data_IF_395926907453
#
_entry.id   IF_395926907453
#
_cell.length_a   1.000
_cell.length_b   1.000
_cell.length_c   1.000
_cell.angle_alpha   90.00
_cell.angle_beta   90.00
_cell.angle_gamma   90.00
#
_symmetry.space_group_name_H-M   'P 1'
#
loop_
_entity.id
_entity.type
_entity.pdbx_description
1 polymer ?
#
# COMPACT_ATOMS: atom_id res chain seq x y z
N UNK A 1 -11.62 -6.24 -50.17
CA UNK A 1 -11.24 -6.73 -48.89
C UNK A 1 -10.54 -5.70 -48.33
N UNK A 2 -11.19 -4.10 -48.02
CA UNK A 2 -10.84 -3.41 -47.36
C UNK A 2 -10.30 -3.14 -46.13
N UNK A 3 -8.83 -3.21 -46.11
CA UNK A 3 -8.26 -3.01 -44.50
C UNK A 3 -8.73 -1.82 -44.04
N UNK A 4 -9.76 -2.25 -43.16
CA UNK A 4 -9.50 -1.05 -42.19
C UNK A 4 -8.71 -0.32 -41.28
N UNK A 5 -8.06 0.88 -41.01
CA UNK A 5 -6.92 1.12 -40.17
C UNK A 5 -7.49 0.14 -38.91
N UNK A 6 -6.01 -0.22 -37.84
CA UNK A 6 -6.01 -0.50 -36.80
C UNK A 6 -6.62 1.02 -35.98
N UNK A 7 -7.36 0.70 -35.17
CA UNK A 7 -7.41 2.59 -34.35
C UNK A 7 -6.20 2.57 -33.29
N UNK A 8 -5.00 3.51 -33.99
CA UNK A 8 -3.52 3.47 -33.01
C UNK A 8 -4.13 3.94 -31.64
N UNK A 9 -4.22 3.44 -30.82
CA UNK A 9 -4.44 3.30 -29.27
C UNK A 9 -3.43 4.21 -28.68
N UNK A 10 -3.22 5.72 -28.95
CA UNK A 10 -2.73 6.09 -28.60
C UNK A 10 -3.29 6.89 -27.22
N UNK A 11 -3.36 6.22 -26.30
CA UNK A 11 -3.99 6.29 -25.04
C UNK A 11 -3.20 7.82 -24.51
N UNK A 12 -3.42 9.04 -24.28
CA UNK A 12 -2.53 9.83 -23.44
C UNK A 12 -2.07 9.41 -22.05
N UNK A 13 -0.43 8.93 -22.40
CA UNK A 13 0.00 9.04 -21.06
C UNK A 13 0.42 10.26 -20.23
N UNK A 14 -0.32 10.04 -19.44
CA UNK A 14 -0.09 10.70 -18.31
C UNK A 14 0.94 10.94 -17.54
N UNK A 15 2.44 11.55 -18.55
CA UNK A 15 3.78 12.07 -18.20
C UNK A 15 3.70 12.48 -16.32
N UNK A 16 3.11 13.54 -16.28
CA UNK A 16 2.85 14.23 -14.61
C UNK A 16 2.51 13.07 -13.81
N UNK A 17 1.55 12.39 -14.04
CA UNK A 17 1.04 11.44 -13.07
C UNK A 17 2.35 10.16 -12.94
N UNK A 18 3.00 9.70 -13.89
CA UNK A 18 4.22 9.01 -13.60
C UNK A 18 5.21 9.77 -12.62
N UNK A 19 5.61 10.81 -13.43
CA UNK A 19 6.83 11.39 -12.54
C UNK A 19 6.12 11.93 -10.97
N UNK A 20 5.32 12.20 -10.16
CA UNK A 20 4.60 12.39 -9.35
C UNK A 20 4.71 10.95 -8.35
N UNK A 21 3.89 9.87 -9.17
CA UNK A 21 4.41 8.42 -8.67
C UNK A 21 5.98 8.67 -8.45
N UNK A 22 6.56 8.64 -9.28
CA UNK A 22 8.46 8.19 -9.26
C UNK A 22 8.05 8.95 -7.75
N UNK A 23 8.17 10.46 -7.87
CA UNK A 23 8.81 11.12 -6.48
C UNK A 23 8.26 10.35 -5.29
N UNK A 24 6.73 9.94 -5.40
CA UNK A 24 6.42 9.39 -4.29
C UNK A 24 7.56 8.16 -3.76
N UNK A 25 7.42 7.64 -4.57
CA UNK A 25 8.65 6.22 -4.43
C UNK A 25 9.73 6.91 -4.29
N UNK A 26 10.35 8.16 -4.59
CA UNK A 26 11.72 8.14 -3.96
C UNK A 26 11.51 8.73 -2.53
N UNK A 27 10.42 9.91 -2.21
CA UNK A 27 10.67 10.06 -1.12
C UNK A 27 10.07 8.72 -0.09
N UNK A 28 9.95 7.22 -0.12
CA UNK A 28 9.70 6.56 0.57
C UNK A 28 11.46 5.94 0.80
N UNK A 29 12.40 6.45 -0.26
CA UNK A 29 13.83 6.12 0.80
C UNK A 29 14.23 7.00 1.05
N UNK A 30 13.97 8.61 0.68
CA UNK A 30 14.50 9.63 2.20
C UNK A 30 13.61 9.27 3.06
N UNK A 31 12.15 8.43 3.20
CA UNK A 31 12.01 8.22 4.60
C UNK A 31 12.61 7.50 5.31
N UNK A 32 12.63 6.54 5.14
CA UNK A 32 13.54 5.43 5.24
C UNK A 32 14.87 5.98 6.00
N UNK A 33 15.52 6.86 5.27
CA UNK A 33 17.03 7.21 5.41
C UNK A 33 16.86 8.03 6.41
N UNK A 34 15.86 8.79 7.29
CA UNK A 34 15.18 9.71 7.89
C UNK A 34 14.87 9.12 9.33
N UNK A 35 14.45 7.37 9.29
CA UNK A 35 13.76 6.86 10.58
C UNK A 35 14.78 6.41 11.53
N UNK A 36 15.90 5.91 11.76
CA UNK A 36 17.10 6.27 12.80
C UNK A 36 16.92 7.53 13.59
N UNK A 37 16.91 8.49 12.88
CA UNK A 37 16.94 9.75 13.51
C UNK A 37 15.83 10.38 14.36
N UNK A 38 14.51 9.96 14.13
CA UNK A 38 13.19 10.32 15.20
C UNK A 38 13.78 10.35 16.29
N UNK A 39 12.81 11.79 17.19
CA UNK A 39 12.97 11.29 18.45
C UNK A 39 11.80 10.66 19.06
N UNK A 40 10.60 10.64 18.31
CA UNK A 40 9.48 9.72 18.62
C UNK A 40 9.37 8.51 19.39
N UNK A 41 8.91 8.05 20.00
CA UNK A 41 9.07 6.74 19.93
C UNK A 41 7.92 5.82 18.79
N UNK A 42 6.85 6.37 18.32
CA UNK A 42 6.55 5.61 17.04
C UNK A 42 7.36 5.40 15.86
N UNK A 43 8.48 5.10 16.15
CA UNK A 43 9.49 5.14 14.99
C UNK A 43 9.22 3.77 13.82
N UNK A 44 7.91 3.35 14.04
CA UNK A 44 7.62 2.10 12.82
C UNK A 44 8.09 0.88 13.22
N UNK A 45 8.57 0.62 14.26
CA UNK A 45 9.45 -0.49 15.08
C UNK A 45 10.42 -0.76 14.23
N UNK A 46 11.21 0.80 13.89
CA UNK A 46 12.37 0.24 13.01
C UNK A 46 13.86 0.22 14.41
N UNK A 47 14.23 -0.94 13.95
CA UNK A 47 15.38 -1.36 15.31
C UNK A 47 17.05 -0.54 14.99
N UNK A 48 16.93 0.24 14.67
CA UNK A 48 18.18 0.87 14.95
C UNK A 48 17.74 2.42 15.08
N UNK A 49 18.50 3.14 16.35
CA UNK A 49 18.50 4.01 16.93
C UNK A 49 19.83 4.87 16.92
N UNK A 50 19.82 6.43 15.78
CA UNK A 50 20.92 6.92 16.22
C UNK A 50 21.04 7.66 17.11
N UNK A 51 22.11 8.24 17.82
CA UNK A 51 21.96 9.07 18.69
C UNK A 51 21.72 10.57 18.40
N UNK A 52 22.01 10.52 17.43
CA UNK A 52 22.09 12.34 16.40
C UNK A 52 20.51 12.55 15.67
N UNK A 53 19.63 12.54 17.00
CA UNK A 53 18.09 12.51 16.61
C UNK A 53 17.65 13.99 16.86
N UNK A 54 16.74 14.37 15.52
CA UNK A 54 16.36 15.26 15.20
C UNK A 54 14.45 15.62 15.26
N UNK A 55 14.39 16.54 15.97
CA UNK A 55 12.62 16.87 15.54
C UNK A 55 12.13 17.08 14.07
N UNK A 56 12.62 17.64 13.86
CA UNK A 56 13.06 18.26 11.97
C UNK A 56 12.68 17.02 11.01
N UNK A 57 13.81 16.12 11.59
CA UNK A 57 13.71 14.87 10.51
C UNK A 57 12.66 13.62 10.71
N UNK A 58 11.79 14.22 12.05
CA UNK A 58 10.78 13.10 12.97
C UNK A 58 9.00 14.12 12.27
N UNK A 59 9.35 15.43 11.96
CA UNK A 59 8.24 15.98 11.68
C UNK A 59 8.20 15.86 9.75
N UNK A 60 9.14 15.84 9.10
CA UNK A 60 9.37 15.39 7.99
C UNK A 60 9.00 13.92 7.38
N UNK A 61 9.47 12.76 8.02
CA UNK A 61 9.02 11.42 8.49
C UNK A 61 7.29 11.31 8.06
N UNK A 62 6.72 12.19 9.53
CA UNK A 62 5.14 12.16 9.82
C UNK A 62 4.58 12.67 8.68
N UNK A 63 4.89 13.84 8.03
CA UNK A 63 4.83 14.62 7.09
C UNK A 63 4.39 13.62 5.38
N UNK A 64 5.73 13.60 5.06
CA UNK A 64 5.87 12.13 3.98
C UNK A 64 5.06 11.12 4.07
N UNK A 65 5.18 10.59 5.15
CA UNK A 65 4.27 9.71 5.33
C UNK A 65 2.51 9.83 5.20
N UNK A 66 2.14 10.59 5.82
CA UNK A 66 0.78 11.20 5.94
C UNK A 66 0.72 11.47 3.94
N UNK A 67 1.02 12.24 3.39
CA UNK A 67 1.19 12.59 2.12
C UNK A 67 1.15 11.55 1.46
N UNK A 68 2.31 11.02 1.03
CA UNK A 68 2.49 10.10 0.60
C UNK A 68 1.74 9.31 0.10
N UNK A 69 1.02 8.52 1.24
CA UNK A 69 -0.24 7.81 1.31
C UNK A 69 -1.08 7.94 0.67
N UNK A 70 -1.97 9.22 0.65
CA UNK A 70 -3.09 9.85 0.13
C UNK A 70 -3.17 9.83 -1.09
N UNK A 71 -1.72 10.27 -1.66
CA UNK A 71 -1.42 10.39 -2.64
C UNK A 71 -1.55 8.53 -3.67
N UNK A 72 -0.95 8.10 -3.12
CA UNK A 72 -1.34 6.60 -4.10
C UNK A 72 -2.05 6.68 -4.05
N UNK A 73 -3.03 6.54 -2.76
CA UNK A 73 -4.52 5.78 -3.17
C UNK A 73 -5.33 7.15 -4.13
N UNK A 74 -5.18 8.19 -4.69
CA UNK A 74 -5.94 9.13 -5.20
C UNK A 74 -5.30 9.16 -6.56
N UNK A 75 -4.15 8.56 -6.84
CA UNK A 75 -3.56 7.85 -8.25
C UNK A 75 -4.35 6.72 -8.64
N UNK A 76 -4.56 5.82 -7.84
CA UNK A 76 -4.92 4.52 -8.12
C UNK A 76 -6.42 4.62 -8.23
N UNK A 77 -7.19 5.23 -7.63
CA UNK A 77 -8.55 5.90 -8.03
C UNK A 77 -8.86 6.56 -9.46
N UNK A 78 -7.75 7.22 -9.69
CA UNK A 78 -7.84 7.92 -10.93
C UNK A 78 -7.53 7.08 -12.05
N UNK A 79 -6.36 6.19 -11.95
CA UNK A 79 -6.40 4.92 -12.62
C UNK A 79 -7.50 3.85 -13.09
N UNK A 80 -8.04 3.61 -12.17
CA UNK A 80 -8.98 2.77 -12.14
C UNK A 80 -10.11 3.69 -12.41
N UNK A 81 -10.82 5.07 -12.68
CA UNK A 81 -11.73 5.77 -13.22
C UNK A 81 -11.38 5.41 -14.47
N UNK A 82 -10.16 5.79 -15.17
CA UNK A 82 -10.14 5.46 -16.31
C UNK A 82 -10.27 4.30 -17.05
N UNK A 83 -9.65 3.19 -16.45
CA UNK A 83 -9.97 2.00 -17.10
C UNK A 83 -11.02 1.26 -16.95
N UNK A 84 -12.05 1.78 -15.88
CA UNK A 84 -13.70 1.93 -16.48
C UNK A 84 -14.44 2.24 -17.24
N UNK A 85 -13.68 3.54 -17.45
CA UNK A 85 -14.49 4.46 -18.68
C UNK A 85 -14.19 3.49 -20.05
N UNK A 86 -13.51 2.45 -20.25
CA UNK A 86 -13.20 1.98 -21.49
C UNK A 86 -13.17 1.01 -21.64
N UNK A 87 -13.08 -0.01 -20.05
CA UNK A 87 -13.42 -1.09 -20.32
C UNK A 87 -14.50 -1.62 -19.24
N UNK A 88 -15.30 -2.83 -19.29
CA UNK A 88 -16.02 -3.39 -17.98
C UNK A 88 -15.02 -3.66 -16.81
N UNK A 89 -16.17 -4.18 -15.75
CA UNK A 89 -16.24 -3.96 -14.57
C UNK A 89 -15.37 -5.37 -14.11
N UNK A 90 -15.85 -6.51 -15.43
CA UNK A 90 -15.34 -7.80 -15.09
C UNK A 90 -13.75 -7.45 -15.01
N UNK A 91 -13.28 -7.13 -16.65
CA UNK A 91 -12.06 -6.85 -16.90
C UNK A 91 -11.13 -6.35 -15.78
N UNK A 92 -12.32 -5.42 -15.56
CA UNK A 92 -11.02 -4.54 -13.91
C UNK A 92 -11.11 -5.59 -13.12
N UNK A 93 -12.16 -5.99 -12.37
CA UNK A 93 -11.68 -6.83 -11.42
C UNK A 93 -10.94 -8.18 -11.44
N UNK A 94 -10.74 -8.90 -12.73
CA UNK A 94 -9.58 -9.64 -13.30
C UNK A 94 -8.66 -8.96 -13.58
N UNK A 95 -8.19 -8.34 -13.48
CA UNK A 95 -6.93 -7.28 -14.23
C UNK A 95 -6.38 -7.00 -12.52
N UNK A 96 -6.98 -6.53 -11.64
CA UNK A 96 -6.70 -5.90 -10.28
C UNK A 96 -6.17 -7.39 -9.44
N UNK A 97 -7.25 -8.50 -9.33
CA UNK A 97 -6.28 -10.07 -9.36
C UNK A 97 -5.17 -10.13 -9.56
N UNK A 98 -5.27 -10.29 -10.77
CA UNK A 98 -3.72 -10.75 -10.96
C UNK A 98 -2.91 -9.71 -10.32
N UNK A 99 -2.87 -8.33 -10.55
CA UNK A 99 -1.82 -7.31 -10.36
C UNK A 99 -1.75 -7.32 -8.76
N UNK A 100 -3.00 -7.28 -8.33
CA UNK A 100 -2.68 -7.05 -6.53
C UNK A 100 -2.90 -8.23 -5.88
N UNK A 101 -4.48 -9.45 -5.98
CA UNK A 101 -3.54 -10.57 -5.07
C UNK A 101 -2.61 -11.37 -5.24
N UNK A 102 -2.35 -11.92 -6.84
CA UNK A 102 -1.44 -12.62 -6.88
C UNK A 102 -0.31 -12.25 -6.31
N UNK A 103 0.43 -10.90 -6.65
CA UNK A 103 1.71 -10.47 -6.01
C UNK A 103 1.80 -10.27 -4.78
N UNK A 104 0.54 -9.78 -3.97
CA UNK A 104 0.05 -9.65 -2.47
C UNK A 104 0.36 -11.38 -1.78
N UNK A 105 -0.23 -12.62 -1.93
CA UNK A 105 -0.19 -13.70 -2.06
C UNK A 105 1.05 -14.02 -1.79
N UNK A 106 2.25 -13.86 -2.98
CA UNK A 106 3.28 -14.46 -2.81
C UNK A 106 4.29 -13.84 -2.16
N UNK A 107 3.95 -12.43 -2.15
CA UNK A 107 5.42 -11.35 -1.20
C UNK A 107 4.81 -11.45 0.09
N UNK A 108 3.71 -11.41 0.55
CA UNK A 108 3.52 -11.37 1.92
C UNK A 108 4.17 -12.04 2.87
N UNK A 109 3.87 -13.42 2.58
CA UNK A 109 4.90 -14.45 3.38
C UNK A 109 6.20 -14.00 3.33
N UNK A 110 7.21 -14.08 2.64
CA UNK A 110 8.41 -13.42 2.10
C UNK A 110 8.50 -12.52 3.15
N UNK A 111 8.07 -11.44 3.01
CA UNK A 111 8.33 -9.98 3.67
C UNK A 111 8.12 -10.16 5.22
N UNK A 112 6.88 -10.70 5.71
CA UNK A 112 7.08 -11.40 6.90
C UNK A 112 8.33 -12.16 7.40
N UNK A 113 8.52 -13.08 6.95
CA UNK A 113 9.68 -14.05 7.23
C UNK A 113 11.00 -13.36 7.21
N UNK A 114 11.33 -12.26 6.17
CA UNK A 114 12.38 -11.37 6.17
C UNK A 114 12.63 -10.49 7.25
N UNK A 115 11.12 -9.48 7.46
CA UNK A 115 11.21 -8.69 8.47
C UNK A 115 11.70 -9.21 9.89
N UNK A 116 11.09 -10.60 10.38
CA UNK A 116 11.46 -11.06 12.08
C UNK A 116 12.37 -11.56 11.43
N UNK A 117 13.26 -12.20 10.41
CA UNK A 117 14.82 -12.74 10.05
C UNK A 117 15.88 -11.60 10.64
N UNK A 118 15.19 -10.28 9.94
CA UNK A 118 16.15 -8.98 10.56
C UNK A 118 16.14 -8.82 11.97
N UNK A 119 14.68 -8.95 12.48
CA UNK A 119 14.59 -8.24 13.94
C UNK A 119 15.37 -9.16 14.61
N UNK A 120 15.49 -11.01 14.74
CA UNK A 120 16.02 -11.76 15.08
C UNK A 120 17.46 -11.72 15.27
N UNK A 121 17.54 -11.47 13.93
CA UNK A 121 19.02 -11.14 13.70
C UNK A 121 19.67 -10.10 14.20
N UNK A 122 18.85 -9.08 14.40
CA UNK A 122 19.48 -7.77 15.46
C UNK A 122 19.30 -8.16 16.79
N UNK A 123 18.39 -9.06 17.15
CA UNK A 123 18.75 -9.34 18.44
C UNK A 123 19.61 -10.35 18.88
N UNK A 124 19.79 -11.13 18.65
CA UNK A 124 20.69 -12.37 17.96
C UNK A 124 22.46 -11.43 18.18
N UNK A 125 22.43 -10.63 17.49
CA UNK A 125 23.98 -9.90 17.13
C UNK A 125 24.11 -9.27 18.15
N UNK A 126 23.40 -8.11 18.72
CA UNK A 126 23.56 -6.91 19.60
C UNK A 126 23.63 -6.97 21.01
N UNK A 127 22.33 -8.15 21.55
CA UNK A 127 22.39 -8.87 22.59
C UNK A 127 23.17 -9.60 23.14
N UNK A 128 23.88 -10.68 22.72
CA UNK A 128 25.02 -11.69 22.65
C UNK A 128 24.09 -12.80 22.71
N UNK A 129 23.06 -12.76 22.31
CA UNK A 129 21.85 -14.13 22.45
C UNK A 129 22.76 -15.63 21.72
N UNK A 130 23.87 -14.85 20.75
CA UNK A 130 24.66 -15.94 20.45
C UNK A 130 24.96 -16.80 20.60
N UNK A 131 24.37 -17.12 22.31
CA UNK A 131 25.27 -18.72 23.18
C UNK A 131 24.36 -19.55 23.08
N UNK A 132 22.93 -19.63 22.60
CA UNK A 132 22.29 -20.32 22.61
C UNK A 132 22.01 -21.24 21.90
N UNK A 133 20.78 -22.07 20.98
CA UNK A 133 20.79 -23.10 19.90
C UNK A 133 20.88 -22.58 18.23
N UNK A 134 21.41 -21.13 18.20
CA UNK A 134 21.74 -20.45 17.19
C UNK A 134 20.79 -19.74 16.44
N UNK A 135 21.12 -18.68 15.33
CA UNK A 135 20.31 -17.95 15.02
C UNK A 135 19.12 -18.48 14.00
N UNK A 136 19.16 -19.82 13.34
CA UNK A 136 18.24 -20.18 12.95
C UNK A 136 17.27 -21.18 13.26
N UNK A 137 17.76 -21.37 14.62
CA UNK A 137 16.56 -21.88 15.87
C UNK A 137 15.80 -21.11 15.93
N UNK A 138 16.28 -20.34 16.62
CA UNK A 138 15.33 -19.01 17.55
C UNK A 138 14.77 -18.58 16.26
N UNK A 139 14.99 -18.33 15.14
CA UNK A 139 14.26 -17.71 13.82
C UNK A 139 12.64 -18.76 13.81
N UNK A 140 13.16 -19.89 13.42
CA UNK A 140 11.86 -20.92 13.11
C UNK A 140 11.12 -21.17 15.06
N UNK A 141 11.46 -21.10 16.28
CA UNK A 141 10.99 -20.94 17.21
C UNK A 141 10.09 -19.83 16.91
N UNK A 142 10.68 -18.91 16.31
CA UNK A 142 9.98 -17.22 16.22
C UNK A 142 8.71 -17.00 15.54
N UNK A 143 9.13 -17.80 14.36
CA UNK A 143 8.26 -18.17 13.19
C UNK A 143 7.17 -18.79 13.51
N UNK A 144 7.08 -20.03 14.63
CA UNK A 144 6.00 -21.24 14.44
C UNK A 144 4.97 -20.43 16.09
N UNK A 145 5.89 -19.72 16.82
CA UNK A 145 5.36 -18.92 18.17
C UNK A 145 4.10 -18.74 18.25
N UNK A 146 2.96 -18.99 19.18
CA UNK A 146 2.09 -18.29 19.06
C UNK A 146 2.14 -16.72 19.07
N UNK A 147 2.63 -16.38 20.21
CA UNK A 147 2.85 -14.82 20.22
C UNK A 147 3.66 -14.41 19.16
N UNK A 148 4.28 -14.58 17.98
CA UNK A 148 4.72 -14.03 16.96
C UNK A 148 3.69 -13.89 15.98
N UNK A 149 2.64 -14.30 15.74
CA UNK A 149 1.06 -14.49 14.92
C UNK A 149 0.15 -13.35 15.69
N UNK A 150 0.49 -13.39 17.03
CA UNK A 150 -0.61 -12.56 17.72
C UNK A 150 -0.33 -10.71 17.65
N UNK A 151 0.86 -10.69 17.09
CA UNK A 151 1.48 -9.65 17.19
C UNK A 151 0.79 -8.78 15.52
N UNK A 152 0.29 -10.06 14.53
CA UNK A 152 -0.45 -9.39 13.39
C UNK A 152 -2.16 -9.60 13.72
N UNK A 153 -2.46 -10.10 14.71
CA UNK A 153 -4.10 -9.61 15.13
C UNK A 153 -4.75 -8.53 15.43
N UNK A 154 -5.49 -7.82 14.79
CA UNK A 154 -6.69 -6.86 15.30
C UNK A 154 -6.44 -6.99 16.73
N UNK A 155 -5.67 -5.94 17.09
CA UNK A 155 -5.57 -4.99 18.48
C UNK A 155 -6.65 -4.14 18.83
N UNK A 156 -7.38 -3.75 20.11
CA UNK A 156 -8.16 -2.95 19.93
C UNK A 156 -7.65 -1.34 20.42
N UNK A 157 -6.35 -1.22 20.38
CA UNK A 157 -5.77 -0.10 20.27
C UNK A 157 -4.29 0.00 19.50
N UNK A 158 -4.69 -0.36 18.32
CA UNK A 158 -4.57 -0.73 16.99
C UNK A 158 -2.95 -0.54 16.91
N UNK A 159 -2.25 -1.52 17.93
CA UNK A 159 -0.60 -1.13 18.24
C UNK A 159 -0.41 -3.11 17.41
N UNK A 160 -0.83 -3.24 16.72
CA UNK A 160 -0.54 -4.83 15.85
C UNK A 160 0.23 -4.38 14.68
N UNK A 161 1.32 -5.23 13.96
CA UNK A 161 1.93 -5.10 12.49
C UNK A 161 1.00 -4.89 11.66
N UNK A 162 -0.30 -5.71 11.53
CA UNK A 162 -1.11 -5.31 10.29
C UNK A 162 -0.41 -6.56 9.35
N UNK A 163 -0.44 -6.29 8.35
CA UNK A 163 0.26 -6.09 6.90
C UNK A 163 1.53 -5.81 6.63
N UNK A 164 2.26 -5.60 7.95
CA UNK A 164 3.86 -4.66 7.41
C UNK A 164 3.42 -3.54 6.42
N UNK A 165 4.73 -3.72 5.47
CA UNK A 165 4.98 -2.70 4.40
C UNK A 165 3.35 -3.32 3.26
N UNK A 166 2.94 -4.49 2.93
CA UNK A 166 1.97 -4.48 2.38
C UNK A 166 0.16 -4.06 2.74
N UNK A 167 0.32 -3.36 3.70
CA UNK A 167 -0.80 -2.87 4.58
C UNK A 167 -1.81 -1.96 2.92
N UNK A 168 -0.89 -1.18 2.15
CA UNK A 168 -1.77 -0.81 1.52
C UNK A 168 -2.27 -1.11 0.13
N UNK A 169 -1.55 -2.45 -0.09
CA UNK A 169 -2.27 -3.14 -1.10
C UNK A 169 -3.54 -4.07 -0.81
N UNK A 170 -3.70 -4.47 0.86
CA UNK A 170 -4.71 -4.97 1.30
C UNK A 170 -5.79 -3.84 1.02
N UNK A 171 -5.40 -2.36 1.89
CA UNK A 171 -6.89 -1.47 1.47
C UNK A 171 -7.40 -1.32 -0.34
N UNK A 172 -6.49 -1.35 -1.24
CA UNK A 172 -6.50 -1.67 -2.56
C UNK A 172 -7.78 -2.57 -3.17
N UNK A 173 -7.51 -4.12 -2.16
CA UNK A 173 -8.37 -4.95 -2.49
C UNK A 173 -9.69 -4.86 -1.76
N UNK A 174 -9.72 -4.11 -0.65
CA UNK A 174 -10.82 -3.40 0.02
C UNK A 174 -11.85 -2.59 -0.90
N UNK A 175 -11.19 -1.82 -1.67
CA UNK A 175 -11.82 -0.57 -2.47
C UNK A 175 -12.05 -1.49 -3.71
N UNK A 176 -11.64 -2.44 -4.47
CA UNK A 176 -11.85 -3.45 -5.56
C UNK A 176 -13.05 -4.41 -4.90
N UNK A 177 -13.02 -4.79 -4.10
CA UNK A 177 -14.28 -5.89 -3.65
C UNK A 177 -15.32 -4.55 -3.87
N UNK A 178 -15.38 -3.70 -2.70
CA UNK A 178 -16.55 -2.45 -2.29
C UNK A 178 -17.05 -2.07 -4.09
N UNK A 179 -16.35 -1.97 -4.38
CA UNK A 179 -16.75 -1.34 -6.30
C UNK A 179 -17.40 -2.75 -6.79
N UNK A 180 -16.79 -4.13 -6.64
CA UNK A 180 -17.51 -4.83 -7.39
C UNK A 180 -19.05 -5.09 -6.25
N UNK A 181 -18.96 -5.32 -5.47
CA UNK A 181 -20.09 -5.25 -4.77
C UNK A 181 -21.29 -3.93 -5.26
N UNK A 182 -20.75 -2.69 -4.96
CA UNK A 182 -21.83 -1.57 -5.39
C UNK A 182 -22.29 -1.52 -7.25
N UNK A 183 -21.50 -2.19 -8.05
CA UNK A 183 -21.51 -2.89 -9.35
C UNK A 183 -23.12 -3.74 -9.41
N UNK A 184 -22.42 -5.04 -8.28
CA UNK A 184 -23.56 -5.79 -8.50
C UNK A 184 -24.98 -5.76 -7.63
N UNK A 185 -24.91 -4.82 -7.03
CA UNK A 185 -26.11 -4.43 -6.03
C UNK A 185 -26.85 -3.74 -7.18
N UNK A 186 -28.38 -3.81 -7.28
CA UNK A 186 -29.21 -2.69 -7.98
C UNK A 186 -29.65 -1.95 -7.11
N UNK A 187 -29.06 -0.41 -7.35
CA UNK A 187 -29.32 0.90 -6.56
C UNK A 187 -30.93 1.44 -7.12
N UNK A 188 -31.26 1.91 -5.44
CA UNK A 188 -32.54 2.76 -5.77
C UNK A 188 -32.52 4.17 -6.76
N UNK A 189 -33.61 4.50 -6.94
CA UNK A 189 -33.71 5.60 -8.25
C UNK A 189 -33.25 6.92 -7.57
N UNK A 190 -33.25 6.89 -5.75
CA UNK A 190 -32.64 8.12 -5.25
C UNK A 190 -31.36 8.13 -5.39
N UNK A 191 -30.98 7.19 -5.11
CA UNK A 191 -29.76 7.04 -4.74
C UNK A 191 -28.55 7.35 -6.54
N UNK A 192 -29.32 6.33 -6.97
CA UNK A 192 -29.32 6.57 -8.84
C UNK A 192 -28.89 8.39 -9.53
N UNK A 193 -29.67 8.95 -8.85
CA UNK A 193 -30.10 10.42 -9.42
C UNK A 193 -29.12 11.28 -8.05
N UNK A 194 -29.05 11.02 -7.54
CA UNK A 194 -27.67 11.43 -6.61
C UNK A 194 -26.55 11.11 -7.01
N UNK A 195 -26.10 10.18 -7.34
CA UNK A 195 -24.74 9.74 -8.00
C UNK A 195 -24.75 10.19 -9.48
N UNK A 196 -25.66 10.14 -10.30
CA UNK A 196 -25.88 11.40 -11.46
C UNK A 196 -25.08 12.71 -11.54
N UNK A 197 -26.04 13.28 -10.35
CA UNK A 197 -25.52 14.71 -9.86
C UNK A 197 -23.92 14.88 -9.41
N UNK A 198 -23.23 13.74 -8.99
CA UNK A 198 -22.03 13.61 -8.54
C UNK A 198 -21.00 13.34 -9.45
N UNK A 199 -21.02 12.77 -10.48
CA UNK A 199 -20.74 12.68 -11.50
C UNK A 199 -20.65 13.48 -12.58
N UNK A 200 -21.91 14.63 -12.58
CA UNK A 200 -21.52 15.69 -13.58
C UNK A 200 -21.17 16.35 -13.12
N UNK A 201 -21.49 16.94 -11.44
CA UNK A 201 -19.92 17.85 -10.69
C UNK A 201 -18.81 17.36 -10.95
N UNK A 202 -18.88 16.33 -10.61
CA UNK A 202 -17.09 16.11 -11.04
C UNK A 202 -16.47 16.29 -12.46
N UNK A 203 -17.49 15.87 -13.44
CA UNK A 203 -17.11 16.59 -15.11
C UNK A 203 -17.22 17.89 -15.20
N UNK A 204 -17.34 18.82 -14.26
CA UNK A 204 -17.55 19.78 -14.36
C UNK A 204 -16.29 20.56 -13.49
N UNK A 205 -15.58 20.03 -12.26
CA UNK A 205 -14.34 20.17 -11.65
C UNK A 205 -13.61 19.73 -12.28
N UNK A 206 -13.19 18.88 -13.10
CA UNK A 206 -12.17 17.97 -14.15
C UNK A 206 -12.20 18.91 -16.09
N UNK A 207 -12.99 19.70 -16.02
CA UNK A 207 -13.17 20.39 -17.47
C UNK A 207 -12.97 19.65 -18.55
N UNK A 208 -13.91 18.29 -17.76
CA UNK A 208 -14.35 17.01 -19.26
C UNK A 208 -15.74 17.84 -19.66
N UNK A 209 -16.21 18.14 -20.74
CA UNK A 209 -17.19 18.46 -21.42
C UNK A 209 -17.06 17.57 -22.80
#
# INVERSE_FOLDING_TARGET
MTNSPEPSLDRPRYHGLDALRAWAMFLGIVLHAALPYMTSSDRANWGVVDPSQDATLTTFVLWVHTYRMELFFMISGFFSCMVLRYRDNRYFVRQRIKKLLVPFLCWWPLVMVSIEAALVYHEWAYYGLGDGDGYWVTLADSLTSADYWSRYEPTPNGGNYGYAHLWFVHYLMFFVITNAVCVAVSWPRSLQRLWGRLVRASDWVLGIR
#
